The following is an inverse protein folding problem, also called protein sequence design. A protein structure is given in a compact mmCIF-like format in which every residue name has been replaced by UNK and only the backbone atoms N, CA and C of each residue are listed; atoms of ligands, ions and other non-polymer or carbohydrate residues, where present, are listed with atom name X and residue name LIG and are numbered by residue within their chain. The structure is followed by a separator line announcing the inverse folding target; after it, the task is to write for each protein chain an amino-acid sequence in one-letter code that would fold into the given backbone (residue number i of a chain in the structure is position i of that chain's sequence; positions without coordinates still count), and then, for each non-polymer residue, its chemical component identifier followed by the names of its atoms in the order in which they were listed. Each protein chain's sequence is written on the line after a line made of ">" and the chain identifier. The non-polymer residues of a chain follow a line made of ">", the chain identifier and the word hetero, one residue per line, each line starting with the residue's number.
data_IF_042972992103
#
_entry.id   IF_042972992103
#
_cell.length_a   1.000
_cell.length_b   1.000
_cell.length_c   1.000
_cell.angle_alpha   90.00
_cell.angle_beta   90.00
_cell.angle_gamma   90.00
#
_symmetry.space_group_name_H-M   'P 1'
#
loop_
_entity.id
_entity.type
_entity.pdbx_description
1 polymer ?
#
# COMPACT_ATOMS: atom_id res chain seq x y z
N UNK A 1 -17.84 2.48 23.00
CA UNK A 1 -16.96 0.93 22.91
C UNK A 1 -18.16 0.30 22.19
N UNK A 2 -18.14 0.06 20.65
CA UNK A 2 -18.97 -0.98 19.97
C UNK A 2 -17.87 -1.80 19.42
N UNK A 3 -18.31 -3.09 19.35
CA UNK A 3 -17.34 -4.37 19.78
C UNK A 3 -18.20 -4.48 17.91
N UNK A 4 -17.85 -5.07 16.88
CA UNK A 4 -18.62 -5.19 15.80
C UNK A 4 -17.37 -6.93 15.76
N UNK A 5 -18.87 -7.62 15.16
CA UNK A 5 -18.45 -9.18 15.48
C UNK A 5 -17.87 -9.48 13.98
N UNK A 6 -16.64 -10.15 13.84
CA UNK A 6 -16.79 -10.74 12.57
C UNK A 6 -17.68 -12.50 13.02
N UNK A 7 -18.30 -12.58 11.94
CA UNK A 7 -19.35 -13.80 11.99
C UNK A 7 -18.11 -15.08 11.92
N UNK A 8 -18.33 -15.95 13.08
CA UNK A 8 -17.24 -17.22 12.84
C UNK A 8 -18.74 -18.41 12.33
N UNK A 9 -18.51 -18.54 10.76
CA UNK A 9 -18.74 -19.50 9.74
C UNK A 9 -18.57 -20.67 10.08
N UNK A 10 -19.68 -21.13 10.58
CA UNK A 10 -19.22 -22.79 11.19
C UNK A 10 -20.03 -23.66 10.14
N UNK A 11 -18.82 -24.43 9.68
CA UNK A 11 -18.55 -25.13 8.26
C UNK A 11 -19.06 -26.22 8.65
N UNK A 12 -20.09 -27.16 8.40
CA UNK A 12 -20.98 -27.98 8.59
C UNK A 12 -20.11 -29.42 8.05
N UNK A 13 -20.27 -29.72 8.60
CA UNK A 13 -18.86 -31.43 7.99
C UNK A 13 -19.89 -32.29 7.04
N UNK A 14 -19.88 -32.44 6.03
CA UNK A 14 -20.51 -33.39 5.29
C UNK A 14 -19.92 -34.71 5.48
N UNK A 15 -19.89 -35.77 6.31
CA UNK A 15 -19.58 -37.05 5.73
C UNK A 15 -20.30 -38.01 5.40
N UNK A 16 -19.64 -37.93 3.47
CA UNK A 16 -20.36 -38.87 3.09
C UNK A 16 -19.87 -40.67 2.90
N UNK A 17 -19.98 -41.56 3.80
CA UNK A 17 -19.59 -42.82 3.80
C UNK A 17 -20.07 -43.97 2.37
N UNK A 18 -19.16 -44.44 1.77
CA UNK A 18 -19.74 -45.50 1.00
C UNK A 18 -18.93 -46.80 1.38
N UNK A 19 -20.39 -48.20 1.34
CA UNK A 19 -19.68 -49.52 1.91
C UNK A 19 -19.27 -50.41 1.24
N UNK A 20 -18.24 -51.15 1.18
CA UNK A 20 -17.32 -51.71 0.13
C UNK A 20 -17.53 -52.95 0.39
N UNK A 21 -17.66 -54.36 0.44
CA UNK A 21 -17.55 -55.96 0.75
C UNK A 21 -16.30 -56.34 0.32
N UNK A 22 -15.44 -56.31 1.28
CA UNK A 22 -13.99 -57.20 1.35
C UNK A 22 -12.69 -56.08 2.45
N UNK A 23 -12.83 -57.20 3.44
CA UNK A 23 -11.81 -56.21 5.26
C UNK A 23 -13.03 -55.01 5.13
N UNK A 24 -13.86 -55.83 6.67
CA UNK A 24 -14.64 -54.76 7.22
C UNK A 24 -14.37 -53.76 8.27
N UNK A 25 -14.76 -52.73 7.39
CA UNK A 25 -14.53 -51.39 8.36
C UNK A 25 -14.89 -50.32 7.42
N UNK A 26 -15.66 -49.20 7.99
CA UNK A 26 -16.16 -48.17 6.95
C UNK A 26 -14.77 -47.18 6.99
N UNK A 27 -14.39 -46.93 5.84
CA UNK A 27 -12.92 -45.79 5.38
C UNK A 27 -13.98 -44.91 5.21
N UNK A 28 -13.38 -43.47 6.28
CA UNK A 28 -13.44 -42.06 6.15
C UNK A 28 -12.64 -41.58 5.92
N UNK A 29 -12.44 -41.13 4.66
CA UNK A 29 -11.23 -40.06 4.04
C UNK A 29 -11.89 -38.67 4.47
N UNK A 30 -10.63 -37.78 5.20
CA UNK A 30 -10.77 -36.26 5.45
C UNK A 30 -10.06 -36.03 5.41
N UNK A 31 -9.49 -34.52 4.41
CA UNK A 31 -8.68 -33.70 4.05
C UNK A 31 -8.90 -32.62 5.14
N UNK A 32 -7.74 -32.65 5.87
CA UNK A 32 -7.68 -31.54 6.60
C UNK A 32 -6.72 -30.13 6.38
N UNK A 33 -6.99 -29.53 5.47
CA UNK A 33 -6.33 -28.32 5.08
C UNK A 33 -5.92 -27.51 6.02
N UNK A 34 -4.33 -27.17 6.11
CA UNK A 34 -3.43 -26.47 6.70
C UNK A 34 -2.91 -25.26 6.12
N UNK A 35 -3.08 -23.66 6.12
CA UNK A 35 -3.12 -22.97 5.57
C UNK A 35 -1.72 -21.72 6.43
N UNK A 36 -0.92 -21.47 5.61
CA UNK A 36 -0.07 -20.77 6.60
C UNK A 36 0.02 -19.73 5.96
N UNK A 37 -0.09 -18.34 6.22
CA UNK A 37 -0.27 -17.17 5.00
C UNK A 37 1.60 -16.75 5.15
N UNK A 38 2.02 -16.21 4.15
CA UNK A 38 3.04 -15.37 4.00
C UNK A 38 3.32 -14.76 4.83
N UNK A 39 4.84 -14.59 5.55
CA UNK A 39 5.13 -13.48 6.43
C UNK A 39 5.98 -12.62 5.36
N UNK A 40 5.85 -11.43 6.29
CA UNK A 40 6.42 -9.79 5.45
C UNK A 40 5.64 -9.21 4.25
N UNK A 41 4.45 -9.17 4.15
CA UNK A 41 3.86 -8.43 3.36
C UNK A 41 3.79 -7.28 3.53
N UNK A 42 3.68 -6.66 2.33
CA UNK A 42 3.37 -5.14 2.15
C UNK A 42 2.29 -4.98 1.11
N UNK A 43 1.22 -4.19 1.48
CA UNK A 43 -0.07 -3.69 0.78
C UNK A 43 0.54 -2.39 0.71
N UNK A 44 -0.78 -1.74 -0.14
CA UNK A 44 -0.76 0.20 0.08
C UNK A 44 -2.14 0.66 -0.59
N UNK A 45 -2.96 1.30 0.02
CA UNK A 45 -3.80 2.18 -0.43
C UNK A 45 -3.55 3.52 -0.88
N UNK A 46 -4.49 4.01 -2.19
CA UNK A 46 -4.65 5.35 -2.01
C UNK A 46 -6.15 5.95 -1.64
N UNK A 47 -6.29 7.16 -0.96
CA UNK A 47 -7.58 8.16 -0.67
C UNK A 47 -6.70 9.47 -0.83
N UNK A 48 -7.69 9.98 -1.90
CA UNK A 48 -8.00 11.08 -2.11
C UNK A 48 -8.18 11.80 -1.30
N UNK A 49 -7.91 12.95 -1.18
CA UNK A 49 -8.60 14.14 0.11
C UNK A 49 -9.84 14.76 -0.73
N UNK A 50 -10.93 14.70 0.11
CA UNK A 50 -12.34 15.27 -0.18
C UNK A 50 -12.24 16.87 -0.41
N UNK A 51 -11.13 17.76 -0.07
CA UNK A 51 -11.51 18.70 0.12
C UNK A 51 -10.29 19.30 -0.93
N UNK A 52 -9.63 18.12 -2.06
CA UNK A 52 -8.68 18.34 -2.98
C UNK A 52 -9.82 18.55 -4.39
N UNK A 53 -10.26 20.44 -4.76
CA UNK A 53 -11.20 20.21 -5.62
C UNK A 53 -10.52 21.52 -6.44
N UNK A 54 -10.49 21.18 -7.91
CA UNK A 54 -10.17 22.19 -8.71
C UNK A 54 -11.15 23.15 -8.66
N UNK A 55 -10.61 24.28 -9.95
CA UNK A 55 -10.20 24.56 -10.41
C UNK A 55 -8.41 25.37 -9.91
N UNK A 56 -8.46 25.97 -9.54
CA UNK A 56 -7.44 26.68 -8.67
C UNK A 56 -7.07 25.88 -7.53
N UNK A 57 -5.46 25.59 -6.93
CA UNK A 57 -5.31 24.70 -6.19
C UNK A 57 -3.86 25.59 -5.53
N UNK A 58 -4.17 25.42 -4.09
CA UNK A 58 -3.40 26.18 -3.14
C UNK A 58 -2.04 25.63 -2.92
N UNK A 59 -0.80 25.95 -3.13
CA UNK A 59 -0.06 25.46 -2.26
C UNK A 59 0.41 24.74 -1.16
N UNK A 60 0.85 23.27 -0.95
CA UNK A 60 0.68 22.84 0.36
C UNK A 60 -0.84 22.18 0.62
N UNK A 61 -1.97 22.22 -0.25
CA UNK A 61 -2.95 22.21 -0.28
C UNK A 61 -3.05 20.00 -0.25
N UNK A 62 -3.93 19.40 0.74
CA UNK A 62 -3.41 18.12 0.75
C UNK A 62 -3.89 17.25 -0.41
N UNK A 63 -3.71 16.90 -1.36
CA UNK A 63 -4.17 15.99 -2.55
C UNK A 63 -4.66 14.28 -2.45
N UNK A 64 -4.24 13.77 -1.25
CA UNK A 64 -4.63 12.93 -0.37
C UNK A 64 -3.24 12.14 0.53
N UNK A 65 -3.45 10.81 0.96
CA UNK A 65 -2.92 9.87 1.55
C UNK A 65 -2.37 8.75 1.03
N UNK A 66 -1.24 8.06 0.79
CA UNK A 66 -0.73 6.84 0.65
C UNK A 66 -0.81 6.01 2.31
N UNK A 67 -1.60 5.05 1.99
CA UNK A 67 -1.66 4.22 3.24
C UNK A 67 -1.15 3.02 3.14
N UNK A 68 -0.12 2.41 4.13
CA UNK A 68 0.72 1.77 3.58
C UNK A 68 0.19 0.07 4.61
N UNK A 69 0.30 -0.84 4.93
CA UNK A 69 0.55 -2.23 6.02
C UNK A 69 1.59 -3.05 5.39
N UNK A 70 2.36 -3.04 6.25
CA UNK A 70 3.57 -3.40 6.37
C UNK A 70 3.06 -4.94 7.68
N UNK A 71 3.51 -6.56 7.59
CA UNK A 71 3.53 -7.25 8.39
C UNK A 71 4.70 -8.02 8.43
N UNK A 72 4.93 -9.06 9.78
CA UNK A 72 5.94 -9.62 9.69
C UNK A 72 7.17 -9.01 10.20
N UNK A 73 8.35 -9.45 10.68
CA UNK A 73 9.59 -8.81 10.70
C UNK A 73 10.01 -8.44 9.50
N UNK A 74 10.35 -6.76 9.76
CA UNK A 74 10.95 -5.83 8.78
C UNK A 74 11.74 -4.82 9.62
N UNK A 75 13.05 -4.58 9.34
CA UNK A 75 13.97 -3.13 9.68
C UNK A 75 13.00 -2.01 9.39
N UNK A 76 12.53 -1.82 8.07
CA UNK A 76 12.16 -0.39 7.84
C UNK A 76 10.89 -0.73 6.61
N UNK A 77 10.21 0.03 6.19
CA UNK A 77 9.84 -0.13 4.66
C UNK A 77 10.18 1.37 3.63
N UNK A 78 10.61 0.69 2.35
CA UNK A 78 11.02 2.09 1.71
C UNK A 78 10.14 2.31 0.31
N UNK A 79 9.72 3.61 0.00
CA UNK A 79 9.30 4.23 -0.45
C UNK A 79 9.63 5.24 -1.87
N UNK A 80 9.11 4.53 -2.92
CA UNK A 80 9.74 5.75 -4.34
C UNK A 80 8.70 5.91 -5.25
N UNK A 81 8.34 7.25 -5.66
CA UNK A 81 7.68 7.30 -7.13
C UNK A 81 8.12 7.58 -8.25
N UNK A 82 7.41 6.88 -9.25
CA UNK A 82 7.80 7.07 -10.60
C UNK A 82 7.89 8.14 -11.32
N UNK A 83 9.19 8.80 -11.59
CA UNK A 83 9.78 10.03 -12.29
C UNK A 83 9.77 10.89 -11.14
N UNK A 84 9.47 10.63 -10.01
CA UNK A 84 10.01 11.44 -8.82
C UNK A 84 10.94 11.72 -8.60
N UNK A 85 11.33 13.37 -8.20
CA UNK A 85 13.09 13.67 -7.48
C UNK A 85 12.93 13.89 -5.61
N UNK A 86 13.68 13.29 -5.44
CA UNK A 86 14.31 13.73 -3.64
C UNK A 86 15.04 15.06 -4.05
N UNK A 87 14.88 15.71 -2.93
CA UNK A 87 15.93 17.58 -2.87
C UNK A 87 15.95 17.62 -1.52
N UNK A 88 16.69 17.37 -0.23
CA UNK A 88 16.71 17.83 0.60
C UNK A 88 15.61 17.28 1.25
N UNK A 89 15.35 16.20 1.27
CA UNK A 89 14.07 15.44 2.36
C UNK A 89 12.98 15.81 2.13
N UNK A 90 12.69 16.13 0.43
CA UNK A 90 11.25 17.01 -0.27
C UNK A 90 11.28 16.06 -1.01
N UNK A 91 10.17 14.96 -1.44
CA UNK A 91 9.96 14.26 -2.40
C UNK A 91 9.03 14.88 -3.60
N UNK A 92 9.45 15.13 -4.57
CA UNK A 92 8.56 15.93 -6.09
C UNK A 92 8.03 14.91 -6.81
N UNK A 93 6.47 14.33 -6.84
CA UNK A 93 6.12 13.41 -7.50
C UNK A 93 5.06 13.87 -8.38
N UNK A 94 5.18 13.40 -9.61
CA UNK A 94 4.61 14.49 -10.53
C UNK A 94 3.03 13.38 -10.76
N UNK A 95 1.90 14.20 -11.13
CA UNK A 95 0.71 14.07 -11.26
C UNK A 95 0.70 13.92 -13.12
N UNK A 96 0.41 12.50 -13.54
CA UNK A 96 0.54 12.73 -15.18
C UNK A 96 -0.77 12.22 -15.50
N UNK A 97 -1.39 12.95 -16.15
CA UNK A 97 -2.10 13.10 -17.30
C UNK A 97 -2.83 11.24 -18.15
N UNK A 98 -3.79 11.49 -18.59
CA UNK A 98 -3.89 9.85 -19.52
C UNK A 98 -2.85 9.78 -20.54
N UNK A 99 -2.21 10.96 -21.13
CA UNK A 99 -0.70 10.81 -21.92
C UNK A 99 0.63 10.72 -21.44
N UNK A 100 0.17 10.64 -19.73
CA UNK A 100 1.58 10.59 -20.02
C UNK A 100 2.57 11.94 -19.19
N UNK A 101 1.67 13.25 -19.56
CA UNK A 101 2.46 14.15 -19.42
C UNK A 101 2.40 14.52 -17.85
N UNK A 102 3.11 15.37 -17.16
CA UNK A 102 2.77 15.94 -15.93
C UNK A 102 1.98 17.28 -16.01
N UNK A 103 0.87 17.21 -14.84
CA UNK A 103 0.07 18.29 -14.94
C UNK A 103 0.16 19.55 -14.13
N UNK A 104 0.21 18.45 -12.86
CA UNK A 104 0.95 18.97 -11.81
C UNK A 104 2.11 18.24 -10.83
N UNK A 105 2.48 18.57 -10.01
CA UNK A 105 3.64 17.73 -8.87
C UNK A 105 2.74 17.58 -7.28
N UNK A 106 2.74 17.03 -6.30
CA UNK A 106 3.27 16.31 -5.15
C UNK A 106 4.27 16.63 -4.36
N UNK A 107 4.19 16.96 -3.87
CA UNK A 107 5.02 17.10 -2.17
C UNK A 107 5.09 16.05 -1.45
N UNK A 108 5.69 15.22 -0.94
CA UNK A 108 5.83 14.62 0.65
C UNK A 108 7.35 15.18 1.24
N UNK A 109 6.97 15.25 2.40
CA UNK A 109 7.49 15.65 3.26
C UNK A 109 7.40 15.19 4.59
N UNK A 110 8.10 14.21 5.36
CA UNK A 110 8.03 14.52 6.82
C UNK A 110 9.94 13.74 7.39
N UNK A 111 9.83 13.56 8.61
CA UNK A 111 10.44 13.03 9.83
C UNK A 111 10.91 11.61 8.30
N UNK A 112 12.11 10.95 8.51
CA UNK A 112 12.85 9.75 7.57
C UNK A 112 12.72 10.08 6.06
N UNK A 113 12.07 11.16 5.43
CA UNK A 113 12.17 11.74 4.03
C UNK A 113 13.96 11.75 3.87
N UNK A 114 14.77 10.87 4.03
CA UNK A 114 15.95 11.06 3.68
C UNK A 114 16.36 11.00 1.69
N UNK A 115 17.55 11.90 1.11
CA UNK A 115 17.08 11.66 0.04
C UNK A 115 18.42 10.48 -0.31
N UNK A 116 17.76 9.36 -0.28
CA UNK A 116 18.33 8.51 -0.58
C UNK A 116 18.41 8.58 -1.89
N UNK A 117 19.99 8.62 -2.57
CA UNK A 117 20.17 8.12 -3.91
C UNK A 117 19.91 6.58 -4.45
N UNK A 118 19.42 6.32 -3.81
CA UNK A 118 18.96 4.98 -4.29
C UNK A 118 18.25 3.85 -3.02
N UNK A 119 16.82 3.37 -2.97
CA UNK A 119 15.98 3.33 -2.20
C UNK A 119 16.06 1.66 -2.33
N UNK A 120 16.60 1.09 -2.87
CA UNK A 120 16.54 -0.17 -2.92
C UNK A 120 15.58 -0.75 -3.75
N UNK A 121 14.77 0.25 -4.48
CA UNK A 121 13.37 -0.12 -5.43
C UNK A 121 13.51 -0.03 -6.71
N UNK A 122 14.10 -1.00 -7.69
CA UNK A 122 14.27 -0.73 -9.04
C UNK A 122 15.57 0.45 -9.27
N UNK A 123 16.07 0.66 -8.24
CA UNK A 123 17.24 2.10 -8.67
C UNK A 123 16.57 3.13 -8.43
N UNK A 124 15.18 3.46 -8.50
CA UNK A 124 14.32 4.74 -8.35
C UNK A 124 14.25 5.28 -7.08
N UNK A 125 14.73 7.00 -6.98
CA UNK A 125 14.90 7.68 -6.39
C UNK A 125 13.87 7.74 -4.97
N UNK A 126 13.72 7.96 -4.19
CA UNK A 126 12.70 8.21 -3.00
C UNK A 126 13.38 8.20 -1.69
N UNK A 127 12.42 7.62 -0.31
CA UNK A 127 12.94 7.62 0.59
C UNK A 127 12.62 6.08 1.18
N UNK A 128 13.31 6.03 2.49
CA UNK A 128 12.98 4.60 3.40
C UNK A 128 13.10 5.48 4.78
N UNK A 129 11.52 5.03 5.91
CA UNK A 129 11.28 4.97 7.03
C UNK A 129 12.20 3.56 7.70
N UNK A 130 12.81 3.71 8.43
CA UNK A 130 13.52 2.96 9.51
C UNK A 130 12.40 2.79 10.31
N UNK A 131 11.08 1.71 10.20
CA UNK A 131 10.32 1.77 11.37
C UNK A 131 9.78 0.24 11.03
N UNK A 132 9.56 0.24 12.09
CA UNK A 132 9.03 -1.66 12.18
C UNK A 132 7.43 -1.49 12.64
N UNK A 133 6.77 -0.37 12.47
CA UNK A 133 5.42 0.01 12.54
C UNK A 133 4.85 -1.39 11.19
N UNK A 134 3.86 -1.57 11.45
CA UNK A 134 2.74 -2.30 10.58
C UNK A 134 2.16 -1.37 9.70
N UNK A 135 1.94 -0.22 10.32
CA UNK A 135 1.16 1.14 9.30
C UNK A 135 1.65 2.02 9.49
N UNK A 136 1.46 2.90 8.14
CA UNK A 136 2.50 4.17 7.76
C UNK A 136 1.22 4.46 6.99
N UNK A 137 1.28 6.15 6.91
CA UNK A 137 0.05 7.05 6.45
C UNK A 137 1.30 8.61 6.02
N UNK A 138 1.54 8.94 4.49
CA UNK A 138 1.85 9.08 3.88
C UNK A 138 1.61 10.34 3.02
N UNK A 139 1.23 11.16 3.76
CA UNK A 139 0.38 12.95 3.39
C UNK A 139 1.32 13.09 1.91
N UNK A 140 0.49 13.89 1.05
CA UNK A 140 1.03 14.14 -0.11
C UNK A 140 0.17 15.76 -0.23
N UNK A 141 0.81 16.75 -0.37
CA UNK A 141 0.61 17.98 -1.04
C UNK A 141 0.61 18.41 -2.29
N UNK A 142 -0.23 19.32 -2.52
CA UNK A 142 0.36 20.18 -3.47
C UNK A 142 1.69 20.96 -3.40
N UNK A 143 2.96 20.72 -4.46
CA UNK A 143 3.88 21.65 -4.42
C UNK A 143 4.24 22.98 -4.23
N UNK A 144 3.09 23.45 -5.02
CA UNK A 144 3.38 25.05 -5.40
C UNK A 144 1.18 24.94 -5.88
N UNK A 145 0.93 26.37 -5.83
CA UNK A 145 -0.38 26.66 -6.42
C UNK A 145 -0.10 26.83 -7.79
N UNK A 146 -1.94 26.00 -8.36
CA UNK A 146 -1.39 26.01 -9.72
C UNK A 146 -3.31 26.03 -10.25
N UNK A 147 -3.43 26.30 -11.44
CA UNK A 147 -4.78 25.96 -12.14
C UNK A 147 -5.24 24.84 -12.84
N UNK A 148 -5.74 23.77 -12.09
CA UNK A 148 -5.60 22.41 -12.75
C UNK A 148 -6.69 22.26 -13.84
N UNK A 149 -6.94 21.87 -15.16
CA UNK A 149 -7.73 21.49 -16.10
C UNK A 149 -8.96 20.43 -15.43
N UNK A 150 -9.88 20.29 -15.47
CA UNK A 150 -11.12 19.09 -15.09
C UNK A 150 -10.32 17.76 -15.73
N UNK A 151 -10.20 16.79 -15.29
CA UNK A 151 -9.47 15.04 -15.69
C UNK A 151 -9.02 14.55 -13.76
N UNK A 152 -8.41 13.14 -14.18
CA UNK A 152 -8.16 12.43 -14.12
C UNK A 152 -6.78 12.74 -13.86
N UNK A 153 -5.63 12.98 -12.81
CA UNK A 153 -4.14 12.87 -12.57
C UNK A 153 -3.52 11.63 -11.82
N UNK A 154 -2.50 11.31 -12.34
CA UNK A 154 -2.29 9.83 -11.74
C UNK A 154 -0.82 10.24 -11.48
N UNK A 155 -0.50 9.85 -9.65
CA UNK A 155 0.87 9.08 -9.28
C UNK A 155 1.28 7.93 -9.09
N UNK A 156 1.99 7.12 -9.39
CA UNK A 156 2.13 5.75 -9.07
C UNK A 156 3.49 5.81 -7.87
N UNK A 157 3.71 4.92 -7.26
CA UNK A 157 4.18 4.60 -5.79
C UNK A 157 4.58 3.17 -5.71
N UNK A 158 6.18 3.08 -5.47
CA UNK A 158 6.41 2.16 -5.36
C UNK A 158 6.65 1.57 -3.52
N UNK A 159 6.35 0.73 -2.99
CA UNK A 159 6.74 0.34 -1.80
C UNK A 159 7.04 -1.07 -1.44
N UNK A 160 8.14 -1.10 -0.39
CA UNK A 160 9.34 -2.62 -0.23
C UNK A 160 9.29 -2.31 1.08
N UNK A 161 9.27 -3.65 1.52
CA UNK A 161 9.74 -4.02 3.26
C UNK A 161 11.46 -4.21 3.00
N UNK A 162 12.35 -3.68 3.65
CA UNK A 162 13.57 -4.42 3.40
C UNK A 162 13.96 -4.92 5.11
N UNK A 163 14.83 -6.47 4.99
CA UNK A 163 15.08 -6.76 6.08
C UNK A 163 16.68 -7.23 5.56
N UNK A 164 17.52 -6.99 6.76
CA UNK A 164 19.18 -6.74 6.91
C UNK A 164 18.95 -8.20 7.73
#
# INVERSE_FOLDING_TARGET
>A
MRKSASAVAVLALIACGSAHAGFVGNKAEVQAPVTIAAQNTTSATWSQDSGFTGPAVSAGQKIGTLSITATGPHDSVSIAGKGSTVTRGVANLPFLDAQGTAVFRGRIQGPGINDQSNTGIDGLAGWRVASTAESLSVPVTTFGAATLPAGTFTATFYVQQYQN
#
